data_IF_787371544623
#
_entry.id   IF_787371544623
#
_cell.length_a   1.000
_cell.length_b   1.000
_cell.length_c   1.000
_cell.angle_alpha   90.00
_cell.angle_beta   90.00
_cell.angle_gamma   90.00
#
_symmetry.space_group_name_H-M   'P 1'
#
loop_
_entity.id
_entity.type
_entity.pdbx_description
1 polymer ?
#
# COMPACT_ATOMS: atom_id res chain seq x y z
N UNK A 1 -4.14 34.99 -21.55
CA UNK A 1 -4.31 35.86 -20.01
C UNK A 1 -4.38 35.33 -18.89
N UNK A 2 -3.89 33.97 -18.48
CA UNK A 2 -3.57 33.55 -17.51
C UNK A 2 -2.21 33.15 -17.11
N UNK A 3 -1.51 33.38 -18.15
CA UNK A 3 0.29 33.48 -18.24
C UNK A 3 1.20 34.71 -17.82
N UNK A 4 -0.41 35.79 -18.15
CA UNK A 4 0.40 37.34 -17.80
C UNK A 4 0.39 37.63 -16.34
N UNK A 5 -1.09 36.78 -16.00
CA UNK A 5 -1.12 37.02 -14.57
C UNK A 5 -0.48 36.37 -13.53
N UNK A 6 0.26 35.42 -14.19
CA UNK A 6 1.63 34.50 -13.01
C UNK A 6 2.86 35.35 -13.14
N UNK A 7 2.66 35.59 -14.16
CA UNK A 7 4.45 36.93 -14.62
C UNK A 7 4.12 37.91 -13.62
N UNK A 8 3.39 38.84 -13.33
CA UNK A 8 2.67 39.87 -12.34
C UNK A 8 3.12 39.18 -10.54
N UNK A 9 2.54 38.30 -10.43
CA UNK A 9 3.01 37.40 -9.35
C UNK A 9 4.28 36.94 -9.17
N UNK A 10 5.11 36.62 -10.10
CA UNK A 10 6.54 35.78 -9.99
C UNK A 10 7.15 36.47 -8.45
N UNK A 11 7.51 37.99 -8.63
CA UNK A 11 8.31 38.18 -7.81
C UNK A 11 7.82 38.10 -6.20
N UNK A 12 5.99 38.08 -5.91
CA UNK A 12 5.70 37.68 -4.99
C UNK A 12 6.04 36.38 -4.48
N UNK A 13 5.54 35.33 -5.65
CA UNK A 13 6.25 34.57 -5.22
C UNK A 13 7.30 33.84 -4.85
N UNK A 14 8.33 34.38 -5.52
CA UNK A 14 10.04 33.87 -5.24
C UNK A 14 10.37 34.39 -3.90
N UNK A 15 9.60 35.79 -3.37
CA UNK A 15 9.92 36.43 -2.00
C UNK A 15 9.40 35.55 -0.94
N UNK A 16 7.75 34.96 -0.89
CA UNK A 16 7.02 34.04 -0.14
C UNK A 16 7.69 32.94 -0.25
N UNK A 17 8.16 32.04 -1.46
CA UNK A 17 9.04 30.99 -1.49
C UNK A 17 10.75 30.80 -0.68
N UNK A 18 10.92 31.99 -0.84
CA UNK A 18 12.18 32.18 -0.48
C UNK A 18 12.09 32.30 1.55
N UNK A 19 11.19 33.14 2.02
CA UNK A 19 10.47 33.24 3.06
C UNK A 19 10.27 31.65 3.40
N UNK A 20 9.67 30.53 2.76
CA UNK A 20 9.34 29.37 3.37
C UNK A 20 10.42 28.62 2.98
N UNK A 21 11.65 28.71 2.56
CA UNK A 21 12.54 28.02 2.48
C UNK A 21 13.72 28.57 4.08
N UNK A 22 13.48 29.90 4.12
CA UNK A 22 14.31 30.37 5.22
C UNK A 22 14.08 29.67 6.48
N UNK A 23 12.33 29.85 6.80
CA UNK A 23 11.64 29.50 7.86
C UNK A 23 11.78 27.74 7.90
N UNK A 24 11.70 26.84 6.68
CA UNK A 24 11.79 26.00 7.14
C UNK A 24 13.09 25.16 7.20
N UNK A 25 13.95 26.09 6.96
CA UNK A 25 15.48 25.93 7.55
C UNK A 25 15.76 26.04 8.69
N UNK A 26 15.32 27.50 9.31
CA UNK A 26 15.84 27.66 10.53
C UNK A 26 14.69 26.73 11.39
N UNK A 27 13.69 26.40 11.71
CA UNK A 27 12.51 25.28 12.66
C UNK A 27 13.01 23.89 11.99
N UNK A 28 13.84 23.76 10.72
CA UNK A 28 14.31 22.39 10.54
C UNK A 28 13.10 21.54 10.46
N UNK A 29 12.24 21.92 9.44
CA UNK A 29 11.14 21.52 8.55
C UNK A 29 11.28 20.08 7.94
N UNK A 30 12.33 20.21 8.12
CA UNK A 30 13.16 18.56 7.25
C UNK A 30 13.28 17.51 7.95
N UNK A 31 13.19 17.50 9.58
CA UNK A 31 12.86 16.34 10.47
C UNK A 31 11.23 15.93 11.15
N UNK A 32 10.63 17.43 10.40
CA UNK A 32 8.98 16.45 10.74
C UNK A 32 8.40 15.25 9.07
N UNK A 33 7.95 14.65 10.23
CA UNK A 33 7.07 13.62 9.53
C UNK A 33 6.04 14.26 8.60
N UNK A 34 6.60 14.57 7.40
CA UNK A 34 4.71 15.08 6.63
C UNK A 34 4.25 13.95 5.63
N UNK A 35 4.28 12.65 5.91
CA UNK A 35 3.56 11.33 5.16
C UNK A 35 2.32 11.61 5.29
N UNK A 36 1.58 11.27 3.87
CA UNK A 36 -0.03 11.13 4.22
C UNK A 36 0.15 10.29 2.81
N UNK A 37 -1.40 9.51 2.92
CA UNK A 37 -2.21 8.63 1.67
C UNK A 37 -1.54 7.49 2.05
N UNK A 38 -2.26 6.92 1.38
CA UNK A 38 -2.05 5.39 1.69
C UNK A 38 -1.17 4.31 0.25
N UNK A 39 -0.12 3.83 0.91
CA UNK A 39 1.28 3.52 -0.66
C UNK A 39 0.86 1.74 -0.53
N UNK A 40 0.73 1.43 -1.63
CA UNK A 40 0.41 -0.22 -2.10
C UNK A 40 1.24 -0.71 -2.47
N UNK A 41 1.70 -1.84 -1.85
CA UNK A 41 3.00 -2.51 -2.31
C UNK A 41 2.45 -4.29 -2.86
N UNK A 42 2.22 -3.58 -4.28
CA UNK A 42 1.85 -5.09 -4.97
C UNK A 42 2.76 -6.16 -5.77
N UNK A 43 2.05 -7.46 -5.67
CA UNK A 43 3.18 -8.60 -6.04
C UNK A 43 2.60 -9.85 -6.00
N UNK A 44 3.55 -10.80 -6.75
CA UNK A 44 2.61 -12.56 -6.51
C UNK A 44 2.95 -12.52 -4.94
N UNK A 45 2.92 -13.76 -4.65
CA UNK A 45 3.32 -14.75 -3.51
C UNK A 45 5.05 -14.93 -3.46
N UNK A 46 5.84 -14.61 -2.83
CA UNK A 46 7.15 -14.79 -2.94
C UNK A 46 7.89 -13.45 -3.65
N UNK A 47 6.84 -12.38 -4.04
CA UNK A 47 7.58 -11.06 -4.80
C UNK A 47 8.26 -9.99 -4.27
N UNK A 48 8.58 -10.56 -2.60
CA UNK A 48 8.95 -9.59 -1.27
C UNK A 48 8.20 -8.45 -0.87
N UNK A 49 6.81 -8.51 -1.54
CA UNK A 49 6.45 -7.12 -0.67
C UNK A 49 6.46 -6.68 0.54
N UNK A 50 6.12 -7.57 1.96
CA UNK A 50 6.63 -7.14 3.17
C UNK A 50 7.89 -6.94 3.18
N UNK A 51 8.55 -7.32 3.02
CA UNK A 51 10.33 -7.20 2.97
C UNK A 51 10.54 -5.46 2.54
N UNK A 52 10.03 -5.24 1.37
CA UNK A 52 10.40 -4.34 0.69
C UNK A 52 9.48 -3.09 1.74
N UNK A 53 8.61 -3.21 2.06
CA UNK A 53 8.03 -2.25 2.91
C UNK A 53 8.45 -2.14 4.41
N UNK A 54 8.57 -2.72 4.96
CA UNK A 54 9.54 -2.56 6.27
C UNK A 54 10.61 -2.35 6.37
N UNK A 55 11.33 -2.43 4.69
CA UNK A 55 12.84 -1.81 4.65
C UNK A 55 12.55 0.02 4.15
N UNK A 56 11.71 0.33 3.79
CA UNK A 56 10.84 1.82 3.82
C UNK A 56 10.46 1.97 4.80
N UNK A 57 9.92 1.52 6.24
CA UNK A 57 9.26 1.66 7.38
C UNK A 57 10.11 2.13 8.14
N UNK A 58 11.12 1.01 8.09
CA UNK A 58 12.53 1.03 9.44
C UNK A 58 13.34 1.93 8.79
N UNK A 59 13.52 2.73 7.32
CA UNK A 59 14.31 4.17 6.67
C UNK A 59 13.55 5.16 7.08
N UNK A 60 12.14 5.18 7.07
CA UNK A 60 11.28 6.42 7.89
C UNK A 60 11.21 6.56 9.69
N UNK A 61 11.74 5.38 10.06
CA UNK A 61 11.48 5.81 11.87
C UNK A 61 12.94 6.10 12.28
N UNK A 62 13.93 5.59 11.25
CA UNK A 62 14.96 6.36 11.48
C UNK A 62 15.62 7.80 11.14
N UNK A 63 14.93 7.84 10.25
CA UNK A 63 15.02 9.24 9.51
C UNK A 63 14.01 10.31 10.60
N UNK A 64 12.63 9.95 10.99
CA UNK A 64 11.28 10.86 11.97
C UNK A 64 11.40 10.22 13.82
N UNK A 65 12.04 10.70 14.28
CA UNK A 65 12.21 10.08 15.94
C UNK A 65 10.51 10.29 16.84
N UNK A 66 9.92 10.88 16.04
CA UNK A 66 8.52 10.87 16.37
C UNK A 66 7.43 10.27 16.06
N UNK A 67 7.76 8.76 14.90
CA UNK A 67 7.15 8.48 13.80
C UNK A 67 6.39 6.95 14.93
N UNK A 68 5.57 6.90 15.10
CA UNK A 68 4.79 5.82 16.20
C UNK A 68 4.34 4.37 14.79
N UNK A 69 4.48 3.38 15.40
CA UNK A 69 4.02 2.62 14.12
C UNK A 69 3.01 1.20 14.46
N UNK A 70 1.95 1.90 13.91
CA UNK A 70 0.76 0.71 14.26
C UNK A 70 0.44 -0.18 12.93
N UNK A 71 0.60 -2.19 13.29
CA UNK A 71 1.20 -2.95 13.06
C UNK A 71 0.29 -3.86 13.15
N UNK A 72 -0.09 -4.91 12.27
CA UNK A 72 -0.44 -6.35 12.43
C UNK A 72 0.69 -7.43 12.18
N UNK A 73 1.64 -7.07 11.59
CA UNK A 73 2.88 -7.97 11.49
C UNK A 73 3.90 -7.69 12.87
N UNK A 74 4.78 -8.55 13.12
CA UNK A 74 5.42 -8.45 14.38
C UNK A 74 6.82 -8.04 13.95
N UNK A 75 6.69 -7.01 13.90
CA UNK A 75 8.32 -6.51 13.28
C UNK A 75 9.38 -6.46 14.98
N UNK A 76 10.62 -6.47 14.56
CA UNK A 76 11.61 -6.85 15.26
C UNK A 76 12.96 -5.69 14.82
N UNK A 77 13.69 -5.47 15.88
CA UNK A 77 14.71 -4.59 15.97
C UNK A 77 14.58 -2.91 15.40
N UNK A 78 13.72 -2.48 15.35
CA UNK A 78 13.44 -1.27 14.92
C UNK A 78 13.61 -0.59 15.87
N UNK A 79 14.38 1.10 15.63
CA UNK A 79 14.95 2.05 16.68
C UNK A 79 13.88 2.31 18.09
N UNK A 80 14.88 2.37 19.12
CA UNK A 80 14.23 1.87 20.65
C UNK A 80 13.06 3.33 21.09
N UNK A 81 13.36 4.14 20.13
CA UNK A 81 12.85 5.58 20.48
C UNK A 81 11.19 5.34 19.72
N UNK A 82 11.37 4.04 18.88
CA UNK A 82 9.92 3.96 17.97
C UNK A 82 8.71 3.42 18.86
N UNK A 83 7.40 4.39 18.89
CA UNK A 83 6.55 3.00 19.90
C UNK A 83 5.74 2.00 18.74
N UNK A 84 5.76 0.88 18.73
CA UNK A 84 4.77 0.05 18.11
C UNK A 84 3.34 -0.56 18.88
N UNK A 85 2.63 0.00 18.23
CA UNK A 85 1.21 -0.43 18.26
C UNK A 85 0.60 -1.52 17.63
N UNK A 86 0.10 -2.21 18.40
CA UNK A 86 -0.27 -3.45 17.70
C UNK A 86 -1.94 -3.18 16.89
N UNK A 87 -1.90 -3.47 15.71
CA UNK A 87 -3.30 -3.19 14.77
C UNK A 87 -4.28 -4.57 14.68
N UNK A 88 -5.05 -4.57 15.35
CA UNK A 88 -6.51 -5.57 15.92
C UNK A 88 -7.37 -5.51 14.74
N UNK A 89 -8.01 -3.57 14.93
CA UNK A 89 -9.12 -3.42 14.62
C UNK A 89 -9.19 -2.11 13.48
N UNK A 90 -10.22 -2.27 12.59
CA UNK A 90 -10.07 -0.67 12.55
C UNK A 90 -10.41 0.29 12.74
N UNK A 91 -10.78 0.37 14.42
CA UNK A 91 -11.11 1.48 15.07
C UNK A 91 -9.12 1.98 15.72
N UNK A 92 -8.20 0.95 15.55
CA UNK A 92 -7.05 1.23 16.18
C UNK A 92 -6.52 2.23 15.14
N UNK A 93 -6.95 2.38 13.98
CA UNK A 93 -6.53 3.02 12.79
C UNK A 93 -6.72 5.00 13.18
N UNK A 94 -8.35 4.61 13.64
CA UNK A 94 -9.21 5.70 13.87
C UNK A 94 -8.37 6.80 15.46
N UNK A 95 -8.08 5.30 15.90
CA UNK A 95 -7.88 6.18 17.41
C UNK A 95 -5.95 6.75 17.47
N UNK A 96 -5.80 6.00 16.36
CA UNK A 96 -4.15 6.31 16.34
C UNK A 96 -3.66 7.73 16.64
N UNK A 97 -2.56 7.84 17.01
CA UNK A 97 -1.80 9.48 17.45
C UNK A 97 -1.49 10.19 16.23
N UNK A 98 -1.04 11.25 16.22
CA UNK A 98 -0.38 12.26 15.03
C UNK A 98 0.55 11.41 14.80
N UNK A 99 1.64 11.40 13.48
CA UNK A 99 2.72 10.79 13.21
C UNK A 99 2.70 9.70 13.10
N UNK A 100 1.50 8.70 12.19
CA UNK A 100 1.35 7.42 12.78
C UNK A 100 1.72 6.59 11.55
N UNK A 101 2.49 5.72 11.79
CA UNK A 101 2.77 4.94 9.81
C UNK A 101 2.16 3.52 10.32
N UNK A 102 1.08 3.34 9.58
CA UNK A 102 0.14 2.27 9.64
C UNK A 102 0.58 1.04 8.60
N UNK A 103 1.42 -0.09 9.26
CA UNK A 103 2.08 -0.92 8.37
C UNK A 103 0.86 -2.06 8.62
N UNK A 104 0.20 -2.56 7.36
CA UNK A 104 -0.93 -3.64 6.99
C UNK A 104 0.13 -4.69 5.67
N UNK A 105 -0.27 -6.21 6.52
CA UNK A 105 0.33 -7.19 5.28
C UNK A 105 -1.41 -7.53 4.95
N UNK A 106 -1.48 -7.70 3.88
CA UNK A 106 -2.38 -8.51 2.98
C UNK A 106 -3.65 -7.51 3.78
N UNK A 107 -3.74 -6.21 2.91
CA UNK A 107 -4.79 -5.43 3.51
C UNK A 107 -6.59 -5.86 2.68
N UNK A 108 -6.36 -6.85 1.86
CA UNK A 108 -7.57 -7.14 0.96
C UNK A 108 -8.31 -8.08 1.92
N UNK A 109 -8.22 -8.57 3.46
CA UNK A 109 -8.62 -9.64 4.37
C UNK A 109 -8.78 -8.72 5.23
N UNK A 110 -8.39 -7.54 5.68
CA UNK A 110 -8.90 -6.81 6.87
C UNK A 110 -10.48 -5.86 6.14
N UNK A 111 -10.18 -5.60 5.07
CA UNK A 111 -11.24 -4.39 4.57
C UNK A 111 -12.34 -5.45 3.19
N UNK A 112 -12.22 -6.61 3.49
CA UNK A 112 -12.63 -7.80 3.05
C UNK A 112 -14.61 -7.11 2.96
N UNK A 113 -15.37 -6.96 1.70
CA UNK A 113 -16.68 -6.56 1.55
C UNK A 113 -17.82 -7.16 2.30
N UNK A 114 -17.34 -8.28 2.61
CA UNK A 114 -18.72 -9.81 3.25
C UNK A 114 -19.00 -9.62 4.68
N UNK A 115 -18.20 -8.58 5.04
CA UNK A 115 -18.77 -8.28 6.87
C UNK A 115 -19.80 -6.99 6.44
N UNK A 116 -20.18 -6.62 5.20
CA UNK A 116 -20.99 -5.56 4.78
C UNK A 116 -23.04 -6.00 5.14
N UNK A 117 -22.69 -7.30 5.22
CA UNK A 117 -24.39 -8.35 5.24
C UNK A 117 -24.75 -8.10 6.57
N UNK A 118 -23.55 -8.55 7.36
CA UNK A 118 -23.82 -9.31 8.93
C UNK A 118 -23.83 -7.94 10.03
N UNK A 119 -24.15 -6.31 9.52
CA UNK A 119 -25.07 -5.67 10.72
C UNK A 119 -23.65 -4.80 11.80
N UNK A 120 -22.12 -5.15 11.86
CA UNK A 120 -20.85 -4.91 13.18
C UNK A 120 -19.77 -4.79 12.80
N UNK A 121 -19.31 -5.52 11.39
CA UNK A 121 -18.01 -4.65 10.76
C UNK A 121 -17.65 -4.40 9.47
N UNK A 122 -18.55 -4.03 9.19
CA UNK A 122 -18.92 -2.98 8.11
C UNK A 122 -17.51 -1.75 8.19
N UNK A 123 -16.23 -2.28 7.12
CA UNK A 123 -15.62 -0.69 7.42
C UNK A 123 -16.76 0.70 7.78
N UNK A 124 -16.52 1.00 8.54
CA UNK A 124 -17.40 2.21 9.19
C UNK A 124 -17.23 3.14 7.96
N UNK A 125 -18.45 3.71 7.37
CA UNK A 125 -18.39 5.10 6.22
C UNK A 125 -16.94 6.38 7.48
N UNK A 126 -17.15 6.15 8.38
CA UNK A 126 -16.37 7.00 9.53
C UNK A 126 -14.90 6.43 9.35
N UNK A 127 -14.31 5.46 9.14
CA UNK A 127 -13.54 4.54 8.89
C UNK A 127 -12.55 5.54 7.29
N UNK A 128 -13.44 5.65 6.30
CA UNK A 128 -13.10 5.94 5.13
C UNK A 128 -13.21 7.42 4.80
N UNK A 129 -13.62 8.09 5.76
CA UNK A 129 -14.09 9.61 5.67
C UNK A 129 -12.01 9.85 6.88
N UNK A 130 -11.95 9.24 7.85
CA UNK A 130 -10.79 9.51 8.21
C UNK A 130 -9.53 9.25 7.35
N UNK A 131 -9.55 7.91 6.43
CA UNK A 131 -8.93 7.95 5.40
C UNK A 131 -8.47 9.09 4.46
N UNK A 132 -9.90 9.25 4.21
CA UNK A 132 -9.34 11.22 3.69
C UNK A 132 -8.80 12.03 4.06
N UNK A 133 -9.04 12.18 5.05
CA UNK A 133 -8.14 13.22 6.31
C UNK A 133 -6.78 13.07 6.99
N UNK A 134 -6.05 11.74 6.30
CA UNK A 134 -4.96 11.56 6.36
C UNK A 134 -3.60 12.28 6.39
N UNK A 135 -3.97 13.15 5.96
CA UNK A 135 -3.02 14.42 5.30
C UNK A 135 -2.78 15.32 6.63
N UNK A 136 -4.16 15.82 7.62
CA UNK A 136 -4.37 16.50 8.61
C UNK A 136 -3.82 15.91 9.74
N UNK A 137 -3.38 14.76 9.91
CA UNK A 137 -2.90 13.92 11.09
C UNK A 137 -1.54 13.36 10.86
N UNK A 138 -0.87 13.76 9.61
CA UNK A 138 0.16 13.18 9.16
C UNK A 138 0.51 11.76 9.15
N UNK A 139 -0.79 11.10 8.82
CA UNK A 139 -0.93 9.47 9.22
C UNK A 139 -0.87 9.09 7.57
N UNK A 140 0.46 7.93 7.30
CA UNK A 140 0.46 7.18 6.32
C UNK A 140 0.60 6.13 6.38
N UNK A 141 -0.29 5.22 5.39
CA UNK A 141 -0.63 3.75 5.28
C UNK A 141 0.34 2.94 4.18
N UNK A 142 1.37 2.27 4.57
CA UNK A 142 2.01 1.59 4.25
C UNK A 142 0.54 -0.43 3.79
N UNK A 143 0.26 -0.59 3.06
CA UNK A 143 -0.25 -1.49 2.57
C UNK A 143 0.12 -2.70 1.74
N UNK A 144 0.08 -4.33 2.07
CA UNK A 144 0.53 -5.34 1.21
C UNK A 144 -0.18 -5.98 0.29
N UNK A 145 -0.58 -5.94 -0.62
CA UNK A 145 -1.90 -6.59 -1.81
C UNK A 145 -1.21 -7.71 -2.61
N UNK A 146 -1.62 -8.61 -3.07
CA UNK A 146 -1.28 -9.72 -3.69
C UNK A 146 -1.83 -9.39 -4.94
N UNK A 147 -2.76 -8.97 -5.25
CA UNK A 147 -3.54 -8.72 -6.99
C UNK A 147 -3.99 -7.51 -6.59
N UNK A 148 -3.77 -6.59 -7.05
CA UNK A 148 -4.43 -4.79 -6.95
C UNK A 148 -6.04 -4.94 -7.70
N UNK A 149 -6.39 -5.94 -8.59
CA UNK A 149 -8.20 -6.25 -8.49
C UNK A 149 -9.09 -6.59 -7.29
N UNK A 150 -8.48 -7.17 -6.27
CA UNK A 150 -8.63 -8.21 -5.16
C UNK A 150 -8.97 -6.88 -4.24
N UNK A 151 -8.60 -5.37 -4.53
CA UNK A 151 -8.84 -4.77 -3.56
C UNK A 151 -10.40 -3.62 -4.11
N UNK A 152 -10.60 -3.10 -2.89
CA UNK A 152 -12.60 -2.91 -2.89
C UNK A 152 -11.80 -1.22 -4.06
N UNK A 153 -12.97 -1.11 -4.92
CA UNK A 153 -12.68 0.54 -5.52
C UNK A 153 -12.36 1.68 -5.43
N UNK A 154 -13.58 1.65 -4.03
CA UNK A 154 -13.04 2.86 -2.65
C UNK A 154 -11.32 2.80 -2.44
N UNK A 155 -11.02 2.14 -2.02
CA UNK A 155 -9.81 2.04 -1.45
C UNK A 155 -9.15 2.07 -2.63
N UNK A 156 -9.01 1.78 -3.69
CA UNK A 156 -7.88 1.98 -4.88
C UNK A 156 -8.34 3.77 -4.94
N UNK A 157 -9.33 4.38 -5.13
CA UNK A 157 -9.68 5.77 -5.57
C UNK A 157 -9.06 6.73 -4.86
N UNK A 158 -8.63 6.07 -3.39
CA UNK A 158 -7.81 6.96 -2.28
C UNK A 158 -6.55 6.83 -2.34
N UNK A 159 -5.68 5.71 -2.94
CA UNK A 159 -4.45 5.49 -2.96
C UNK A 159 -3.41 6.28 -3.82
N UNK A 160 -2.47 6.86 -3.14
CA UNK A 160 -2.06 7.72 -4.05
C UNK A 160 -0.59 7.53 -4.42
N UNK A 161 -0.10 6.24 -4.28
CA UNK A 161 0.54 5.12 -5.45
C UNK A 161 0.38 3.87 -4.95
N UNK A 162 1.20 2.99 -6.38
CA UNK A 162 1.11 1.85 -6.46
C UNK A 162 2.55 1.65 -6.80
N UNK A 163 3.15 0.58 -5.43
CA UNK A 163 4.40 -0.06 -5.80
C UNK A 163 4.40 -1.39 -6.38
N UNK A 164 4.84 -1.69 -7.29
CA UNK A 164 5.16 -3.45 -7.90
C UNK A 164 6.64 -3.42 -7.24
N UNK A 165 6.46 -4.98 -6.75
CA UNK A 165 7.53 -5.34 -6.35
C UNK A 165 8.01 -6.86 -7.17
N UNK A 166 9.23 -6.69 -6.94
CA UNK A 166 9.81 -8.04 -7.82
C UNK A 166 11.13 -8.21 -7.66
N UNK A 167 11.38 -9.31 -6.85
CA UNK A 167 12.56 -10.17 -6.62
C UNK A 167 13.19 -10.65 -7.84
N UNK A 168 14.86 -10.23 -7.49
CA UNK A 168 15.36 -11.26 -8.83
C UNK A 168 16.04 -12.48 -8.03
N UNK A 169 16.05 -13.45 -8.76
CA UNK A 169 16.22 -14.88 -8.44
C UNK A 169 15.18 -15.73 -7.86
N UNK A 170 15.19 -17.27 -8.14
CA UNK A 170 14.26 -17.86 -7.68
C UNK A 170 14.59 -18.60 -5.41
N UNK A 171 13.32 -18.15 -5.02
CA UNK A 171 13.38 -19.02 -3.62
C UNK A 171 14.05 -20.15 -3.48
N UNK A 172 15.29 -20.19 -2.29
CA UNK A 172 15.50 -19.17 -1.38
C UNK A 172 16.61 -18.16 -1.25
N UNK A 173 17.28 -18.15 -2.52
CA UNK A 173 17.96 -16.83 -2.63
C UNK A 173 18.39 -15.84 -2.73
N UNK A 174 16.47 -14.93 -3.32
CA UNK A 174 16.33 -13.71 -3.62
C UNK A 174 16.73 -12.92 -2.53
N UNK A 175 18.30 -12.10 -2.72
CA UNK A 175 18.31 -11.13 -1.49
C UNK A 175 18.21 -9.61 -2.93
N UNK A 176 18.07 -9.71 -3.69
CA UNK A 176 17.69 -8.49 -4.58
C UNK A 176 16.03 -8.26 -4.26
N UNK A 177 15.56 -6.53 -4.37
CA UNK A 177 14.11 -6.55 -4.37
C UNK A 177 14.35 -5.31 -5.57
N UNK A 178 13.34 -5.12 -6.18
CA UNK A 178 13.17 -4.15 -6.77
C UNK A 178 11.66 -3.31 -6.91
N UNK A 179 11.53 -2.49 -6.03
CA UNK A 179 9.87 -2.07 -6.15
C UNK A 179 10.10 -0.78 -7.60
N UNK A 180 8.94 -0.57 -8.42
CA UNK A 180 8.63 0.09 -9.55
C UNK A 180 7.30 1.10 -8.94
N UNK A 181 7.29 2.03 -8.53
CA UNK A 181 6.34 2.80 -8.23
C UNK A 181 5.65 3.83 -9.18
N UNK A 182 4.38 3.75 -9.50
CA UNK A 182 3.65 3.88 -10.31
C UNK A 182 2.65 5.10 -9.62
N UNK A 183 2.02 5.97 -10.28
CA UNK A 183 0.67 6.36 -10.10
C UNK A 183 -0.15 5.75 -9.61
N UNK A 184 -1.44 5.46 -9.41
CA UNK A 184 -2.44 4.92 -9.20
C UNK A 184 -3.37 5.10 -10.08
N UNK A 185 -3.16 6.18 -11.33
CA UNK A 185 -4.21 6.17 -12.32
C UNK A 185 -3.48 5.24 -13.53
N UNK A 186 -2.30 5.59 -13.59
CA UNK A 186 -1.67 4.77 -14.81
C UNK A 186 -1.77 3.65 -14.33
N UNK A 187 -1.17 2.91 -12.78
CA UNK A 187 -0.98 1.29 -12.94
C UNK A 187 -2.99 0.75 -13.02
N UNK A 188 -3.94 1.26 -12.65
CA UNK A 188 -5.21 1.24 -13.11
C UNK A 188 -5.32 1.20 -14.38
N UNK A 189 -5.19 1.79 -15.26
CA UNK A 189 -4.92 1.87 -16.46
C UNK A 189 -4.13 0.68 -17.26
N UNK A 190 -2.92 0.26 -16.71
CA UNK A 190 -2.23 -0.69 -17.11
C UNK A 190 -2.87 -2.14 -16.30
N UNK A 191 -4.07 -1.99 -15.27
CA UNK A 191 -4.48 -3.53 -15.07
C UNK A 191 -5.70 -3.39 -15.60
N UNK A 192 -6.14 -2.77 -16.29
CA UNK A 192 -7.54 -2.90 -17.17
C UNK A 192 -7.01 -3.33 -18.47
N UNK A 193 -6.12 -2.33 -18.85
CA UNK A 193 -5.14 -2.88 -20.24
C UNK A 193 -4.01 -3.59 -20.16
N UNK A 194 -3.24 -4.11 -20.03
CA UNK A 194 -2.03 -4.76 -19.96
C UNK A 194 -1.39 -4.83 -21.71
N UNK A 195 -1.88 -4.06 -22.46
CA UNK A 195 -0.88 -3.88 -23.56
C UNK A 195 -0.05 -2.36 -23.15
N UNK A 196 -1.22 -1.54 -22.76
CA UNK A 196 -0.35 -0.28 -21.71
C UNK A 196 0.90 -0.35 -21.37
N UNK A 197 1.82 0.34 -21.49
CA UNK A 197 2.73 0.28 -20.36
C UNK A 197 2.85 1.93 -19.97
N UNK A 198 2.46 1.54 -18.19
CA UNK A 198 2.74 2.63 -17.34
C UNK A 198 3.97 3.62 -17.59
N UNK A 199 3.72 4.61 -16.81
CA UNK A 199 4.74 5.53 -16.58
C UNK A 199 5.60 5.02 -15.62
N UNK A 200 6.92 5.44 -15.35
CA UNK A 200 7.32 5.33 -13.79
C UNK A 200 7.87 6.01 -13.25
N UNK A 201 7.07 6.32 -11.40
CA UNK A 201 7.30 7.65 -10.87
C UNK A 201 8.84 7.82 -10.24
N UNK A 202 9.14 6.46 -10.10
CA UNK A 202 10.75 6.30 -9.09
C UNK A 202 10.64 4.88 -9.25
N UNK A 203 11.98 4.35 -9.21
CA UNK A 203 12.38 2.94 -9.03
C UNK A 203 13.48 2.76 -7.64
N UNK A 204 13.23 1.81 -7.21
CA UNK A 204 13.88 1.65 -5.54
C UNK A 204 14.55 0.25 -5.43
N UNK A 205 15.67 0.45 -5.73
CA UNK A 205 16.12 -1.50 -5.05
C UNK A 205 16.90 -1.59 -3.81
N UNK A 206 16.80 -2.57 -3.28
CA UNK A 206 17.08 -3.05 -1.85
C UNK A 206 17.58 -4.57 -1.91
N UNK A 207 19.21 -4.26 -1.18
CA UNK A 207 19.61 -5.60 -0.89
C UNK A 207 19.16 -6.20 0.37
N UNK A 208 18.36 -7.26 0.53
CA UNK A 208 18.46 -8.10 1.76
C UNK A 208 19.06 -8.26 2.50
N UNK A 209 19.88 -7.41 3.35
CA UNK A 209 20.89 -7.95 4.03
C UNK A 209 20.19 -8.78 5.27
N UNK A 210 20.84 -9.53 5.96
CA UNK A 210 20.59 -10.38 7.04
C UNK A 210 19.87 -9.66 8.17
N UNK A 211 20.62 -8.66 8.42
CA UNK A 211 20.06 -7.38 9.25
C UNK A 211 18.59 -7.00 9.10
N UNK A 212 17.84 -6.82 7.42
CA UNK A 212 17.09 -6.21 6.83
C UNK A 212 15.57 -7.53 7.31
N UNK A 213 16.26 -8.68 6.77
CA UNK A 213 15.18 -10.01 7.25
C UNK A 213 15.01 -10.53 8.53
N UNK A 214 16.03 -9.74 9.80
CA UNK A 214 15.64 -10.04 10.86
C UNK A 214 14.86 -8.51 11.65
N UNK A 215 14.43 -7.66 10.43
CA UNK A 215 13.53 -6.76 11.38
C UNK A 215 11.90 -6.94 11.68
N UNK A 216 11.49 -8.56 10.48
CA UNK A 216 10.26 -8.66 11.05
C UNK A 216 10.30 -10.39 10.96
N UNK A 217 8.86 -11.02 11.41
CA UNK A 217 9.44 -12.61 11.42
C UNK A 217 8.11 -13.30 10.32
N UNK A 218 8.45 -13.46 9.28
CA UNK A 218 8.08 -14.07 7.70
C UNK A 218 6.89 -15.56 8.24
N UNK A 219 7.42 -16.00 9.35
CA UNK A 219 7.18 -17.31 9.85
C UNK A 219 5.55 -17.66 10.59
N UNK A 220 5.21 -16.48 11.03
CA UNK A 220 4.00 -15.79 11.45
C UNK A 220 2.61 -15.96 10.41
N UNK A 221 1.86 -16.84 10.46
CA UNK A 221 0.45 -16.62 9.58
C UNK A 221 0.00 -15.45 10.62
N UNK A 222 -0.64 -14.23 9.61
CA UNK A 222 -1.37 -12.94 10.36
C UNK A 222 -2.63 -13.46 11.00
N UNK A 223 -2.43 -13.24 12.24
CA UNK A 223 -3.38 -13.74 13.69
C UNK A 223 -4.88 -13.60 12.84
N UNK A 224 -5.27 -12.69 11.90
CA UNK A 224 -6.50 -12.73 11.56
C UNK A 224 -6.81 -13.23 10.61
N UNK A 225 -6.92 -14.35 10.63
CA UNK A 225 -7.08 -15.38 9.56
C UNK A 225 -8.18 -16.96 10.11
N UNK A 226 -7.95 -16.52 11.21
CA UNK A 226 -9.01 -17.84 12.34
C UNK A 226 -10.47 -17.35 13.09
N UNK A 227 -10.45 -16.00 12.57
CA UNK A 227 -12.12 -15.87 12.83
C UNK A 227 -12.74 -15.61 12.37
N UNK A 228 -13.38 -16.21 11.45
CA UNK A 228 -14.44 -16.19 10.83
C UNK A 228 -14.72 -17.62 10.32
N UNK A 229 -16.18 -17.41 11.39
CA UNK A 229 -16.82 -18.57 10.90
C UNK A 229 -17.52 -18.59 9.26
N UNK A 230 -17.39 -19.64 9.24
CA UNK A 230 -17.87 -20.26 7.55
C UNK A 230 -19.07 -20.23 7.40
N UNK A 231 -19.34 -19.20 6.57
CA UNK A 231 -20.90 -19.04 6.13
C UNK A 231 -21.39 -20.44 5.72
N UNK A 232 -22.33 -21.20 5.71
CA UNK A 232 -22.73 -22.29 5.40
C UNK A 232 -22.61 -22.85 3.94
N UNK A 233 -22.29 -23.62 3.43
CA UNK A 233 -22.42 -24.15 1.87
C UNK A 233 -23.66 -23.74 1.36
N UNK A 234 -25.06 -23.80 1.88
CA UNK A 234 -25.97 -23.59 1.37
C UNK A 234 -26.59 -21.56 1.20
N UNK A 235 -25.59 -21.45 1.85
CA UNK A 235 -25.94 -19.63 1.46
C UNK A 235 -24.72 -19.04 0.60
N UNK A 236 -23.52 -19.99 -0.13
CA UNK A 236 -22.85 -19.68 -1.10
C UNK A 236 -23.55 -20.04 -2.50
N UNK A 237 -24.44 -21.52 -1.80
CA UNK A 237 -25.57 -21.38 -3.16
C UNK A 237 -26.26 -20.59 -3.81
N UNK A 238 -26.81 -20.17 -2.77
CA UNK A 238 -28.32 -19.24 -2.77
C UNK A 238 -27.81 -17.86 -3.87
N UNK A 239 -26.05 -17.57 -3.42
CA UNK A 239 -25.68 -16.33 -4.24
C UNK A 239 -25.04 -16.62 -5.55
N UNK A 240 -25.02 -17.77 -5.79
CA UNK A 240 -24.27 -18.28 -7.16
C UNK A 240 -25.57 -17.94 -8.44
N UNK A 241 -26.64 -18.26 -8.08
CA UNK A 241 -27.69 -18.22 -9.12
C UNK A 241 -28.18 -17.39 -9.95
N UNK A 242 -27.17 -16.25 -9.94
CA UNK A 242 -27.02 -14.59 -10.82
C UNK A 242 -26.50 -14.85 -11.74
N UNK A 243 -25.64 -15.82 -11.87
CA UNK A 243 -24.45 -15.51 -13.01
C UNK A 243 -24.13 -16.28 -14.12
N UNK A 244 -25.02 -16.37 -15.26
CA UNK A 244 -24.59 -17.12 -16.39
C UNK A 244 -22.79 -17.33 -16.76
N UNK A 245 -22.28 -18.38 -16.73
CA UNK A 245 -21.20 -17.94 -17.33
C UNK A 245 -21.04 -17.61 -19.05
N UNK A 246 -21.05 -16.83 -19.42
CA UNK A 246 -20.71 -16.88 -20.86
C UNK A 246 -19.07 -17.03 -21.16
N UNK A 247 -19.06 -18.48 -20.94
CA UNK A 247 -17.82 -18.69 -21.94
C UNK A 247 -17.97 -18.85 -23.01
N UNK A 248 -17.54 -18.18 -23.94
CA UNK A 248 -16.93 -17.90 -25.04
C UNK A 248 -15.75 -19.06 -25.66
N UNK A 249 -15.14 -19.91 -26.00
CA UNK A 249 -13.94 -21.05 -26.22
C UNK A 249 -12.69 -19.71 -26.71
N UNK A 250 -11.90 -19.81 -26.16
CA UNK A 250 -10.70 -18.52 -26.23
C UNK A 250 -9.85 -19.34 -27.58
N UNK A 251 -9.45 -18.47 -28.34
CA UNK A 251 -8.78 -18.65 -29.75
C UNK A 251 -7.29 -19.29 -29.54
N UNK A 252 -6.76 -19.56 -31.19
CA UNK A 252 -5.67 -20.72 -30.80
C UNK A 252 -4.55 -19.86 -30.41
N UNK A 253 -4.69 -18.44 -30.94
CA UNK A 253 -3.92 -17.29 -30.74
C UNK A 253 -3.26 -16.44 -29.76
N UNK A 254 -4.86 -16.50 -28.79
CA UNK A 254 -4.82 -16.74 -27.10
C UNK A 254 -4.11 -17.55 -25.79
N UNK A 255 -4.44 -18.57 -26.71
CA UNK A 255 -3.63 -20.03 -26.19
C UNK A 255 -1.94 -20.16 -26.24
N UNK A 256 -1.26 -19.54 -27.66
CA UNK A 256 -0.09 -19.34 -27.68
C UNK A 256 0.07 -18.23 -27.37
N UNK A 257 -0.22 -17.39 -26.45
CA UNK A 257 0.07 -15.82 -25.74
C UNK A 257 0.46 -16.42 -24.60
N UNK A 258 -0.73 -17.13 -23.92
CA UNK A 258 -0.56 -17.72 -22.42
C UNK A 258 0.67 -18.85 -22.52
N UNK A 259 1.21 -19.37 -23.19
CA UNK A 259 1.63 -20.25 -23.02
C UNK A 259 3.21 -19.29 -23.09
N UNK A 260 3.30 -18.59 -23.78
CA UNK A 260 4.79 -17.90 -24.00
C UNK A 260 4.85 -17.23 -22.77
N UNK A 261 3.79 -16.50 -22.16
CA UNK A 261 3.77 -16.10 -21.01
C UNK A 261 3.97 -17.18 -19.52
N UNK A 262 3.33 -18.52 -19.81
CA UNK A 262 4.24 -19.22 -18.73
C UNK A 262 5.29 -19.40 -18.78
N UNK A 263 6.38 -19.24 -19.71
CA UNK A 263 8.14 -19.82 -20.10
C UNK A 263 8.77 -18.26 -19.51
N UNK A 264 8.29 -16.98 -19.36
CA UNK A 264 8.59 -15.81 -19.34
C UNK A 264 8.69 -14.89 -17.64
N UNK A 265 8.10 -16.05 -16.65
CA UNK A 265 7.70 -15.82 -15.52
C UNK A 265 8.12 -16.46 -14.69
#
# INVERSE_FOLDING_TARGET
>A
MVLFDYFVRLPSLAAYTAYDKATALYFNWSQIFNGWGIHLFVGKFGAGKTSLMIAEAYKLCCKYPQLHILTNINIKNFPDYTEILPLNTAQDILNAPKNTLVLIDEIGTIFNSRDFSGGKCAVPKPLFQHLCQCRKRRMMIYATVQRFNLLDKQIRDITADVTACHTHFKHPFCRIQTGYTYDIEEYELYSENKAYTPSQMYNRTYLQTNKRRQLYDTSQLVTNMLQKEYLSDEEILTNREGIEPNTQPLDRKQKKSIRKRKNAW
#
